data_IF_049543999851
#
_entry.id   IF_049543999851
#
_cell.length_a   1.000
_cell.length_b   1.000
_cell.length_c   1.000
_cell.angle_alpha   90.00
_cell.angle_beta   90.00
_cell.angle_gamma   90.00
#
_symmetry.space_group_name_H-M   'P 1'
#
loop_
_entity.id
_entity.type
_entity.pdbx_description
1 polymer ?
#
# COMPACT_ATOMS: atom_id res chain seq x y z
N UNK A 1 70.37 -13.85 -4.14
CA UNK A 1 70.30 -15.24 -4.91
C UNK A 1 69.51 -15.70 -3.30
N UNK A 2 67.98 -16.15 -3.72
CA UNK A 2 67.82 -17.39 -3.52
C UNK A 2 66.35 -17.55 -3.41
N UNK A 3 65.40 -17.36 -5.38
CA UNK A 3 63.80 -17.80 -4.92
C UNK A 3 63.54 -18.36 -4.55
N UNK A 4 62.62 -18.25 -3.65
CA UNK A 4 61.57 -18.74 -3.16
C UNK A 4 60.03 -18.24 -3.78
N UNK A 5 59.28 -19.30 -4.04
CA UNK A 5 57.64 -19.57 -4.50
C UNK A 5 57.11 -18.26 -4.92
N UNK A 6 57.13 -18.39 -6.24
CA UNK A 6 56.39 -17.92 -7.28
C UNK A 6 54.83 -18.54 -7.25
N UNK A 7 54.64 -19.59 -6.74
CA UNK A 7 53.69 -20.62 -7.13
C UNK A 7 52.65 -20.85 -5.75
N UNK A 8 52.64 -20.06 -5.13
CA UNK A 8 51.61 -20.51 -4.14
C UNK A 8 50.94 -19.28 -4.20
N UNK A 9 51.21 -18.43 -4.80
CA UNK A 9 50.29 -16.98 -5.03
C UNK A 9 49.54 -16.97 -6.20
N UNK A 10 49.54 -18.02 -7.03
CA UNK A 10 48.53 -18.52 -8.16
C UNK A 10 47.68 -19.30 -7.75
N UNK A 11 47.78 -20.02 -7.13
CA UNK A 11 46.63 -21.29 -7.09
C UNK A 11 45.31 -20.77 -5.69
N UNK A 12 45.84 -20.06 -5.03
CA UNK A 12 44.37 -19.05 -3.86
C UNK A 12 43.66 -18.18 -5.42
N UNK A 13 44.23 -17.33 -6.03
CA UNK A 13 43.94 -16.85 -7.03
C UNK A 13 42.58 -17.41 -7.85
N UNK A 14 43.04 -18.57 -7.77
CA UNK A 14 42.08 -19.46 -9.32
C UNK A 14 40.63 -19.92 -8.08
N UNK A 15 41.25 -20.40 -6.89
CA UNK A 15 40.05 -21.52 -5.96
C UNK A 15 38.93 -20.26 -5.58
N UNK A 16 39.39 -18.54 -5.57
CA UNK A 16 38.36 -18.16 -5.32
C UNK A 16 37.66 -17.25 -6.32
N UNK A 17 37.73 -17.60 -7.08
CA UNK A 17 37.32 -17.41 -8.96
C UNK A 17 36.07 -18.10 -9.47
N UNK A 18 36.18 -19.11 -8.62
CA UNK A 18 35.17 -21.25 -8.71
C UNK A 18 34.33 -21.09 -7.76
N UNK A 19 34.13 -19.88 -7.41
CA UNK A 19 32.89 -19.81 -5.82
C UNK A 19 32.09 -18.69 -6.39
N UNK A 20 33.04 -18.00 -7.10
CA UNK A 20 31.70 -16.81 -7.62
C UNK A 20 30.75 -17.20 -8.62
N UNK A 21 30.98 -18.06 -9.28
CA UNK A 21 30.39 -18.59 -10.69
C UNK A 21 29.14 -19.42 -10.04
N UNK A 22 29.08 -20.48 -8.73
CA UNK A 22 27.53 -20.91 -8.58
C UNK A 22 26.63 -19.97 -8.63
N UNK A 23 26.14 -19.30 -9.50
CA UNK A 23 24.75 -18.35 -9.80
C UNK A 23 23.79 -18.92 -8.99
N UNK A 24 23.60 -17.94 -7.57
CA UNK A 24 22.22 -18.19 -7.17
C UNK A 24 20.71 -17.60 -8.34
N UNK A 25 20.61 -18.78 -9.42
CA UNK A 25 19.37 -18.54 -9.63
C UNK A 25 18.80 -18.39 -8.61
N UNK A 26 17.25 -17.23 -9.02
CA UNK A 26 16.81 -17.38 -8.28
C UNK A 26 15.62 -18.36 -7.79
N UNK A 27 15.64 -19.16 -6.56
CA UNK A 27 14.77 -20.21 -6.51
C UNK A 27 13.75 -20.05 -7.15
N UNK A 28 13.42 -20.88 -8.08
CA UNK A 28 12.41 -20.78 -9.02
C UNK A 28 11.31 -21.62 -8.42
N UNK A 29 10.47 -20.73 -7.26
CA UNK A 29 9.14 -21.28 -6.62
C UNK A 29 8.75 -22.34 -7.84
N UNK A 30 9.05 -23.68 -8.03
CA UNK A 30 8.36 -24.45 -8.63
C UNK A 30 6.93 -24.48 -7.86
N UNK A 31 5.78 -23.91 -8.22
CA UNK A 31 4.47 -24.51 -7.47
C UNK A 31 4.14 -25.62 -8.03
N UNK A 32 4.61 -26.86 -7.43
CA UNK A 32 3.96 -28.23 -7.84
C UNK A 32 2.77 -28.22 -7.75
N UNK A 33 2.29 -27.68 -9.10
CA UNK A 33 0.59 -27.99 -9.02
C UNK A 33 0.55 -29.12 -9.23
N UNK A 34 0.33 -29.80 -8.17
CA UNK A 34 0.03 -31.52 -8.09
C UNK A 34 -0.93 -31.73 -9.16
N UNK A 35 -1.08 -32.10 -10.13
CA UNK A 35 -2.00 -32.54 -10.81
C UNK A 35 -1.72 -34.04 -10.33
N UNK A 36 -2.94 -34.16 -9.02
CA UNK A 36 -3.41 -35.52 -8.59
C UNK A 36 -3.71 -36.06 -9.56
N UNK A 37 -2.84 -37.20 -10.42
CA UNK A 37 -3.84 -38.43 -11.03
C UNK A 37 -4.61 -39.39 -10.21
N UNK A 38 -5.52 -39.58 -10.52
CA UNK A 38 -5.97 -40.55 -9.73
C UNK A 38 -6.81 -40.61 -8.17
N UNK A 39 -7.51 -40.02 -7.56
CA UNK A 39 -8.34 -40.24 -6.07
C UNK A 39 -8.96 -39.08 -6.38
N UNK A 40 -10.48 -39.63 -6.64
CA UNK A 40 -11.83 -38.70 -6.29
C UNK A 40 -11.92 -37.99 -5.27
N UNK A 41 -11.06 -36.21 -5.32
CA UNK A 41 -11.24 -35.29 -4.30
C UNK A 41 -12.81 -35.23 -4.37
N UNK A 42 -13.35 -35.68 -3.37
CA UNK A 42 -15.14 -35.51 -3.30
C UNK A 42 -15.41 -33.84 -2.86
N UNK A 43 -15.15 -32.61 -4.13
CA UNK A 43 -15.19 -31.49 -3.15
C UNK A 43 -14.32 -31.03 -3.63
N UNK A 44 -14.11 -29.84 -3.12
CA UNK A 44 -12.97 -27.87 -3.57
C UNK A 44 -11.95 -28.51 -2.50
N UNK A 45 -11.57 -29.10 -1.74
CA UNK A 45 -10.96 -28.95 -0.33
C UNK A 45 -9.02 -28.87 -1.48
N UNK A 46 -8.17 -27.89 -0.80
CA UNK A 46 -7.32 -27.38 -1.52
C UNK A 46 -6.68 -25.99 -1.49
N UNK A 47 -5.38 -25.92 -1.88
CA UNK A 47 -4.92 -24.72 -1.71
C UNK A 47 -4.95 -24.02 -3.34
N UNK A 48 -5.59 -22.95 -3.67
CA UNK A 48 -6.00 -22.32 -4.62
C UNK A 48 -5.51 -21.07 -5.20
N UNK A 49 -5.10 -20.69 -6.08
CA UNK A 49 -4.85 -19.65 -6.60
C UNK A 49 -4.86 -18.58 -7.63
N UNK A 50 -5.14 -17.30 -7.43
CA UNK A 50 -5.61 -16.96 -8.77
C UNK A 50 -5.18 -15.28 -8.86
N UNK A 51 -4.53 -14.58 -9.86
CA UNK A 51 -3.72 -13.89 -10.44
C UNK A 51 -4.89 -12.22 -11.26
N UNK A 52 -4.01 -11.37 -10.75
CA UNK A 52 -4.36 -9.99 -11.79
C UNK A 52 -2.90 -9.09 -11.46
N UNK A 53 -3.01 -8.49 -12.99
CA UNK A 53 -1.73 -7.96 -13.44
C UNK A 53 -2.19 -6.63 -14.32
N UNK A 54 -0.93 -5.59 -14.38
CA UNK A 54 -1.01 -4.70 -15.21
C UNK A 54 -0.82 -5.13 -16.33
N UNK A 55 -1.53 -3.82 -17.00
CA UNK A 55 -1.20 -4.05 -18.34
C UNK A 55 -2.50 -5.06 -18.98
N UNK A 56 -3.18 -6.13 -18.18
CA UNK A 56 -3.80 -7.18 -18.52
C UNK A 56 -4.89 -6.89 -19.32
N UNK A 57 -6.00 -5.57 -19.27
CA UNK A 57 -6.99 -5.33 -20.59
C UNK A 57 -6.13 -5.25 -21.39
N UNK A 58 -4.63 -4.53 -21.67
CA UNK A 58 -4.50 -4.34 -23.05
C UNK A 58 -3.29 -5.23 -23.27
N UNK A 59 -4.16 -6.70 -23.29
CA UNK A 59 -3.85 -7.87 -23.88
C UNK A 59 -2.15 -7.99 -23.25
N UNK A 60 -1.05 -7.32 -22.18
CA UNK A 60 0.11 -7.69 -21.64
C UNK A 60 0.05 -9.01 -20.76
N UNK A 61 0.90 -9.93 -21.43
CA UNK A 61 1.28 -11.09 -20.73
C UNK A 61 1.82 -10.67 -19.37
N UNK A 62 1.58 -11.98 -18.13
CA UNK A 62 1.61 -11.45 -16.67
C UNK A 62 3.49 -11.19 -16.94
N UNK A 63 4.26 -12.20 -17.59
CA UNK A 63 5.90 -12.16 -17.59
C UNK A 63 6.27 -11.21 -18.04
N UNK A 64 5.84 -9.82 -18.56
CA UNK A 64 6.02 -8.80 -19.43
C UNK A 64 5.46 -7.31 -17.98
N UNK A 65 4.79 -7.95 -17.05
CA UNK A 65 3.99 -7.18 -16.33
C UNK A 65 4.66 -6.35 -15.34
N UNK A 66 4.62 -5.23 -14.85
CA UNK A 66 5.41 -4.80 -13.56
C UNK A 66 4.67 -4.60 -12.43
N UNK A 67 3.69 -4.59 -12.26
CA UNK A 67 2.63 -5.70 -10.76
C UNK A 67 1.98 -6.59 -11.21
N UNK A 68 1.65 -7.39 -10.04
CA UNK A 68 0.84 -8.09 -9.78
C UNK A 68 -0.11 -8.22 -8.63
N UNK A 69 -0.87 -8.69 -8.25
CA UNK A 69 -1.64 -9.43 -7.21
C UNK A 69 -1.61 -10.93 -7.06
N UNK A 70 -1.81 -11.41 -6.29
CA UNK A 70 -1.89 -12.91 -6.05
C UNK A 70 -3.26 -12.95 -4.98
N UNK A 71 -4.22 -13.58 -4.96
CA UNK A 71 -5.12 -14.43 -3.62
C UNK A 71 -4.87 -15.62 -3.87
N UNK A 72 -4.77 -16.45 -2.73
CA UNK A 72 -4.36 -17.49 -1.92
C UNK A 72 -5.83 -18.35 -1.36
N UNK A 73 -6.31 -19.01 -1.40
CA UNK A 73 -7.27 -19.51 -0.84
C UNK A 73 -6.85 -21.01 -0.18
N UNK A 74 -7.23 -21.43 1.11
CA UNK A 74 -7.32 -23.00 1.43
C UNK A 74 -9.01 -23.15 1.88
N UNK A 75 -9.58 -24.06 0.85
CA UNK A 75 -10.72 -24.77 1.13
C UNK A 75 -11.34 -26.15 1.17
N UNK A 76 -12.04 -26.31 2.31
CA UNK A 76 -12.79 -27.59 2.73
C UNK A 76 -13.18 -27.93 1.48
N UNK A 77 -14.11 -29.28 1.79
CA UNK A 77 -14.65 -30.30 0.66
C UNK A 77 -15.82 -29.50 0.29
N UNK A 78 -16.38 -28.86 0.86
CA UNK A 78 -17.70 -27.97 0.84
C UNK A 78 -17.30 -26.64 0.32
N UNK A 79 -16.37 -26.23 0.06
CA UNK A 79 -15.90 -24.79 -0.63
C UNK A 79 -16.10 -23.56 0.44
N UNK A 80 -15.92 -24.17 1.95
CA UNK A 80 -15.83 -23.20 2.88
C UNK A 80 -14.23 -22.81 3.27
N UNK A 81 -14.15 -21.01 2.82
CA UNK A 81 -12.82 -20.33 3.18
C UNK A 81 -12.15 -20.95 4.29
N UNK A 82 -11.10 -21.70 4.19
CA UNK A 82 -10.53 -21.75 5.70
C UNK A 82 -9.26 -21.17 6.07
N UNK A 83 -8.59 -20.25 4.89
CA UNK A 83 -7.62 -19.19 4.95
C UNK A 83 -7.62 -18.58 3.75
N UNK A 84 -7.24 -17.32 3.51
CA UNK A 84 -7.66 -16.53 2.38
C UNK A 84 -6.21 -15.25 2.90
N UNK A 85 -5.25 -15.57 1.67
CA UNK A 85 -3.85 -14.23 1.67
C UNK A 85 -4.04 -13.48 0.17
N UNK A 86 -4.16 -12.75 0.40
CA UNK A 86 -4.01 -11.47 -0.64
C UNK A 86 -2.33 -10.64 -0.55
N UNK A 87 -1.66 -10.95 -1.98
CA UNK A 87 -0.16 -10.29 -2.05
C UNK A 87 0.27 -10.00 -2.92
N UNK A 88 0.45 -8.31 -3.27
CA UNK A 88 0.46 -6.94 -4.41
C UNK A 88 1.90 -7.39 -4.62
N UNK A 89 2.82 -7.53 -5.95
CA UNK A 89 3.81 -7.37 -6.00
C UNK A 89 4.11 -6.28 -7.14
N UNK A 90 5.69 -5.52 -6.76
CA UNK A 90 5.88 -5.09 -7.75
C UNK A 90 7.27 -4.60 -8.25
N UNK A 91 7.62 -4.88 -9.30
CA UNK A 91 9.33 -4.76 -9.75
C UNK A 91 9.83 -3.48 -9.32
N UNK A 92 10.94 -3.74 -8.33
CA UNK A 92 11.63 -2.53 -7.85
C UNK A 92 12.79 -2.88 -7.98
N UNK A 93 13.64 -1.84 -8.66
CA UNK A 93 14.72 -2.35 -8.81
C UNK A 93 15.22 -3.44 -10.00
N UNK A 94 14.44 -4.04 -10.27
CA UNK A 94 14.25 -5.77 -10.93
C UNK A 94 13.89 -6.59 -10.24
N UNK A 95 13.63 -6.51 -9.33
CA UNK A 95 12.92 -7.34 -8.28
C UNK A 95 11.70 -7.48 -8.02
N UNK A 96 10.85 -8.27 -7.71
CA UNK A 96 9.48 -8.21 -7.26
C UNK A 96 9.73 -8.41 -5.75
N UNK A 97 8.90 -7.01 -5.25
CA UNK A 97 8.84 -7.12 -3.94
C UNK A 97 7.43 -6.09 -3.60
N UNK A 98 6.85 -6.76 -2.23
CA UNK A 98 5.68 -6.65 -1.83
C UNK A 98 5.22 -5.46 -1.61
N UNK A 99 4.15 -5.09 -1.61
CA UNK A 99 3.99 -3.53 -1.19
C UNK A 99 3.54 -3.89 0.33
N UNK A 100 3.16 -4.81 1.27
CA UNK A 100 3.14 -5.30 2.37
C UNK A 100 4.13 -5.34 3.13
N UNK A 101 5.14 -5.45 2.55
CA UNK A 101 6.61 -5.32 3.08
C UNK A 101 6.53 -3.99 3.80
N UNK A 102 6.40 -3.63 4.83
CA UNK A 102 6.18 -2.44 5.83
C UNK A 102 7.37 -2.21 6.11
N UNK A 103 8.60 -2.44 5.59
CA UNK A 103 9.56 -1.78 6.21
C UNK A 103 9.68 -0.45 5.32
N UNK A 104 9.85 0.34 5.90
CA UNK A 104 10.46 1.31 5.60
C UNK A 104 12.05 2.18 6.16
N UNK A 105 12.85 2.70 5.57
CA UNK A 105 13.88 3.51 6.54
C UNK A 105 13.62 5.10 6.42
N UNK A 106 13.90 5.38 7.78
CA UNK A 106 13.44 6.47 7.44
C UNK A 106 14.84 7.48 8.23
N UNK A 107 15.24 8.91 7.55
CA UNK A 107 16.32 9.72 7.72
C UNK A 107 15.17 11.07 7.87
N UNK A 108 15.81 11.71 8.85
CA UNK A 108 15.14 13.32 9.51
C UNK A 108 16.32 14.24 9.53
N UNK A 109 16.44 15.19 8.34
CA UNK A 109 17.24 16.61 8.45
C UNK A 109 16.44 17.65 8.85
N UNK A 110 16.98 18.23 10.29
CA UNK A 110 16.08 19.32 11.07
C UNK A 110 16.73 20.48 10.61
N UNK A 111 17.91 20.39 9.42
CA UNK A 111 17.95 21.49 9.02
C UNK A 111 17.15 22.04 8.16
N UNK A 112 16.77 21.38 7.31
CA UNK A 112 15.56 21.67 6.58
C UNK A 112 14.47 22.26 6.70
N UNK A 113 13.79 23.76 6.20
CA UNK A 113 12.76 23.78 6.37
C UNK A 113 12.20 23.36 5.44
N UNK A 114 10.68 22.84 5.60
CA UNK A 114 10.02 22.40 4.35
C UNK A 114 9.21 23.38 2.94
N UNK A 115 9.10 22.65 2.15
CA UNK A 115 8.56 23.53 1.14
C UNK A 115 7.91 23.19 0.34
N UNK A 116 6.63 23.32 0.26
CA UNK A 116 5.63 22.81 -0.61
C UNK A 116 6.01 22.69 -2.12
N UNK A 117 5.77 21.34 -2.68
CA UNK A 117 5.91 20.17 -4.07
C UNK A 117 4.64 21.23 -4.89
N UNK A 118 5.44 21.54 -6.21
CA UNK A 118 4.44 21.76 -6.78
C UNK A 118 3.21 21.29 -7.63
N UNK A 119 1.95 21.53 -8.02
CA UNK A 119 1.02 20.70 -8.48
C UNK A 119 1.28 20.62 -10.45
N UNK A 120 0.40 19.35 -10.27
CA UNK A 120 0.36 19.26 -11.81
C UNK A 120 1.37 18.18 -12.65
N UNK A 121 1.26 18.16 -14.01
CA UNK A 121 1.68 17.77 -14.68
C UNK A 121 3.95 18.26 -14.91
N UNK A 122 4.17 19.39 -14.41
CA UNK A 122 5.19 19.94 -14.55
C UNK A 122 5.73 19.62 -12.76
N UNK A 123 5.63 18.44 -11.77
CA UNK A 123 5.60 18.47 -10.59
C UNK A 123 7.28 18.93 -10.88
N UNK A 124 7.77 19.43 -9.17
CA UNK A 124 8.52 19.70 -8.65
C UNK A 124 8.45 19.67 -7.13
N UNK A 125 9.71 18.52 -6.74
CA UNK A 125 9.62 18.06 -5.41
C UNK A 125 9.79 19.37 -4.86
N UNK A 126 9.11 19.59 -3.34
CA UNK A 126 9.47 20.44 -2.19
C UNK A 126 10.38 20.16 -1.53
N UNK A 127 11.56 20.83 -1.05
CA UNK A 127 12.46 20.53 0.33
C UNK A 127 11.35 20.15 1.32
N UNK A 128 12.62 18.72 1.50
CA UNK A 128 11.84 17.73 2.68
C UNK A 128 12.70 17.34 3.89
N UNK A 129 11.93 17.32 4.94
CA UNK A 129 13.22 16.92 6.02
C UNK A 129 13.14 15.32 6.38
N UNK A 130 12.24 14.86 5.15
CA UNK A 130 12.12 13.53 5.54
C UNK A 130 12.68 13.00 4.27
N UNK A 131 13.70 11.34 4.21
CA UNK A 131 14.31 10.76 3.13
C UNK A 131 13.33 9.68 3.60
N UNK A 132 12.86 8.89 3.09
CA UNK A 132 11.84 7.49 3.29
C UNK A 132 11.91 6.48 2.35
N UNK A 133 12.50 5.88 2.32
CA UNK A 133 12.83 4.99 1.47
C UNK A 133 11.84 3.58 2.00
N UNK A 134 10.67 3.37 1.13
CA UNK A 134 10.12 2.08 1.35
C UNK A 134 9.33 2.08 -0.43
N UNK A 135 8.56 0.87 -0.54
CA UNK A 135 8.02 -0.15 -1.58
C UNK A 135 6.73 0.93 -1.95
N UNK A 136 6.16 1.07 -0.73
CA UNK A 136 5.19 1.84 -0.86
C UNK A 136 4.86 2.54 0.54
N UNK A 137 4.50 4.19 0.34
CA UNK A 137 4.40 5.05 1.53
C UNK A 137 3.04 5.44 1.76
N UNK A 138 1.97 4.29 0.97
CA UNK A 138 0.87 5.18 1.56
C UNK A 138 0.33 4.91 3.01
N UNK A 139 -0.36 5.77 3.38
CA UNK A 139 -0.63 5.49 4.81
C UNK A 139 0.07 5.39 5.65
N UNK A 140 1.72 6.25 5.45
CA UNK A 140 2.82 6.32 6.18
C UNK A 140 2.60 7.40 7.23
N UNK A 141 2.97 7.13 8.40
CA UNK A 141 3.76 8.72 9.12
C UNK A 141 4.59 7.93 9.74
N UNK A 142 5.32 9.05 9.68
CA UNK A 142 6.84 9.26 10.44
C UNK A 142 7.06 10.53 11.70
N UNK A 143 7.67 10.30 12.56
CA UNK A 143 8.46 11.28 13.23
C UNK A 143 9.84 11.43 14.01
N UNK A 144 10.21 12.46 14.25
CA UNK A 144 11.57 12.34 15.15
C UNK A 144 11.59 13.51 15.93
N UNK A 145 12.15 13.25 17.57
CA UNK A 145 12.63 14.44 17.50
C UNK A 145 14.02 14.92 18.06
N UNK A 146 14.24 16.18 17.73
CA UNK A 146 15.70 16.52 17.78
C UNK A 146 16.41 16.80 19.25
N UNK A 147 17.39 16.70 19.71
CA UNK A 147 17.79 17.11 20.98
C UNK A 147 17.85 17.80 21.73
N UNK A 148 17.34 19.45 20.96
CA UNK A 148 16.99 20.28 21.22
C UNK A 148 15.43 20.63 21.55
N UNK A 149 14.49 19.73 21.07
CA UNK A 149 12.87 19.51 21.35
C UNK A 149 12.37 20.16 20.22
N UNK A 150 13.01 20.34 18.87
CA UNK A 150 12.47 20.19 17.64
C UNK A 150 11.85 19.11 17.08
N UNK A 151 10.59 19.03 16.90
CA UNK A 151 9.98 17.88 16.65
C UNK A 151 9.66 17.99 14.99
N UNK A 152 9.74 17.17 14.20
CA UNK A 152 9.57 16.31 12.29
C UNK A 152 8.40 15.71 13.04
N UNK A 153 7.61 15.79 11.87
CA UNK A 153 6.40 14.90 11.55
C UNK A 153 6.17 14.81 10.15
N UNK A 154 5.72 13.55 9.69
CA UNK A 154 5.14 13.17 8.20
C UNK A 154 3.99 12.40 8.22
N UNK A 155 3.10 12.78 7.52
CA UNK A 155 2.10 12.25 7.01
C UNK A 155 1.57 11.52 5.51
N UNK A 156 1.61 10.90 5.25
CA UNK A 156 1.29 10.36 3.83
C UNK A 156 -0.18 9.94 3.75
N UNK A 157 -0.47 11.18 3.31
CA UNK A 157 -1.74 11.45 3.07
C UNK A 157 -2.90 10.74 1.55
N UNK A 158 -3.80 9.73 1.97
CA UNK A 158 -3.94 8.45 0.83
C UNK A 158 -4.81 9.59 -0.26
N UNK A 159 -5.67 10.49 -0.15
CA UNK A 159 -6.42 11.53 -1.33
C UNK A 159 -5.63 11.99 -2.20
N UNK A 160 -4.67 12.93 -2.08
CA UNK A 160 -3.86 13.70 -2.71
C UNK A 160 -2.49 13.04 -2.98
N UNK A 161 -2.26 12.03 -2.24
CA UNK A 161 -0.87 11.47 -2.24
C UNK A 161 0.11 12.12 -2.06
N UNK A 162 0.19 13.08 -1.47
CA UNK A 162 1.27 13.69 -1.02
C UNK A 162 1.44 13.38 0.98
N UNK A 163 3.32 13.54 1.00
CA UNK A 163 3.68 13.85 1.85
C UNK A 163 3.72 15.06 2.39
N UNK A 164 3.08 15.20 3.93
CA UNK A 164 2.78 16.14 4.73
C UNK A 164 3.37 16.68 5.87
N UNK A 165 4.20 17.34 5.91
CA UNK A 165 5.71 17.34 7.11
C UNK A 165 5.02 18.34 7.51
N UNK A 166 5.80 19.00 8.79
CA UNK A 166 5.23 19.55 9.89
C UNK A 166 6.52 19.84 10.94
N UNK A 167 7.40 20.95 11.09
CA UNK A 167 8.09 21.10 11.76
C UNK A 167 7.33 21.80 13.21
N UNK A 168 8.16 21.85 14.29
CA UNK A 168 7.77 22.54 15.32
C UNK A 168 8.75 22.79 16.14
N UNK A 169 8.97 24.30 16.15
CA UNK A 169 9.98 24.44 16.82
C UNK A 169 10.57 24.53 18.32
N UNK A 170 11.59 24.85 19.08
CA UNK A 170 12.08 24.58 20.91
C UNK A 170 10.51 25.39 21.11
N UNK A 171 9.82 25.24 22.18
CA UNK A 171 9.10 26.05 22.83
C UNK A 171 7.67 26.10 22.57
N UNK A 172 7.59 25.26 20.64
CA UNK A 172 6.13 25.41 20.34
C UNK A 172 4.70 25.01 21.63
N UNK A 173 3.47 25.66 20.97
CA UNK A 173 2.47 24.97 21.74
C UNK A 173 2.23 24.30 21.46
N UNK A 174 2.16 22.99 22.20
CA UNK A 174 1.58 21.48 21.69
C UNK A 174 0.39 21.56 22.09
N UNK A 175 -0.42 22.27 22.95
CA UNK A 175 -1.44 22.98 23.48
C UNK A 175 -2.72 23.45 22.13
N UNK A 176 -2.24 23.52 21.32
CA UNK A 176 -3.05 23.99 19.78
C UNK A 176 -3.15 23.30 19.46
N UNK A 177 -4.52 23.52 18.85
CA UNK A 177 -5.52 22.91 18.35
C UNK A 177 -5.05 21.69 17.08
N UNK A 178 -5.69 20.48 16.41
CA UNK A 178 -4.89 19.98 15.13
C UNK A 178 -5.39 20.95 14.02
N UNK A 179 -7.17 21.90 14.46
CA UNK A 179 -7.41 22.19 13.18
C UNK A 179 -6.48 23.90 12.77
N UNK A 180 -5.45 24.11 13.46
CA UNK A 180 -4.60 25.14 13.45
C UNK A 180 -3.57 24.32 12.71
N UNK A 181 -3.33 23.16 11.95
CA UNK A 181 -2.70 22.52 10.98
C UNK A 181 -2.91 22.52 9.83
N UNK A 182 -3.27 24.16 9.26
CA UNK A 182 -3.90 23.76 8.18
C UNK A 182 -2.60 23.96 6.87
N UNK A 183 -3.67 22.98 5.78
CA UNK A 183 -2.64 22.62 4.79
C UNK A 183 -2.01 24.08 3.95
N UNK A 184 -0.51 24.30 4.12
CA UNK A 184 0.15 25.24 2.94
C UNK A 184 0.24 26.59 3.86
N UNK A 185 -0.24 26.40 5.66
CA UNK A 185 -0.21 27.35 6.10
C UNK A 185 1.07 28.17 6.74
N UNK A 186 2.40 26.97 6.51
CA UNK A 186 3.19 27.03 7.18
C UNK A 186 3.71 26.16 8.13
N UNK A 187 2.79 25.49 8.38
CA UNK A 187 2.75 24.24 10.07
C UNK A 187 2.44 23.26 9.14
N UNK A 188 1.76 22.60 8.38
CA UNK A 188 1.52 21.55 7.48
C UNK A 188 1.96 21.42 5.79
N UNK A 189 3.00 21.27 5.16
CA UNK A 189 3.56 21.36 4.10
C UNK A 189 3.95 20.04 3.20
N UNK A 190 3.00 20.43 2.23
CA UNK A 190 3.20 19.08 0.86
C UNK A 190 3.85 19.17 0.56
N UNK A 191 5.29 18.46 1.05
CA UNK A 191 6.71 18.60 0.18
C UNK A 191 6.18 17.95 -1.46
N UNK A 192 6.25 16.35 -0.94
CA UNK A 192 6.69 15.09 -2.06
C UNK A 192 5.47 14.13 -2.41
N UNK A 193 5.15 14.65 -3.64
CA UNK A 193 4.11 13.56 -4.58
C UNK A 193 5.00 12.11 -4.29
N UNK A 194 4.36 11.56 -3.81
CA UNK A 194 4.29 9.70 -3.29
C UNK A 194 4.17 8.81 -4.45
N UNK A 195 2.56 9.53 -5.33
CA UNK A 195 2.88 8.64 -6.74
C UNK A 195 1.59 9.33 -7.71
N UNK A 196 1.77 8.95 -8.82
CA UNK A 196 1.02 9.24 -10.04
C UNK A 196 -1.05 8.62 -9.57
N UNK A 197 -1.66 9.26 -9.75
CA UNK A 197 -2.69 8.98 -9.23
C UNK A 197 -3.67 9.27 -7.94
N UNK A 198 -4.03 10.13 -7.93
CA UNK A 198 -4.21 11.06 -6.40
C UNK A 198 -5.80 10.66 -6.58
N UNK A 199 -6.47 10.85 -5.61
CA UNK A 199 -8.36 10.82 -6.11
C UNK A 199 -8.63 12.21 -5.94
N UNK A 200 -8.15 12.75 -5.30
CA UNK A 200 -8.19 14.55 -5.19
C UNK A 200 -6.98 15.01 -5.58
N UNK A 201 -6.66 15.80 -6.85
CA UNK A 201 -5.91 16.28 -7.42
C UNK A 201 -6.38 17.71 -7.63
N UNK A 202 -5.53 18.30 -6.42
CA UNK A 202 -6.47 19.99 -6.09
C UNK A 202 -5.32 21.12 -7.72
N UNK A 203 -5.51 22.07 -7.98
CA UNK A 203 -4.81 22.45 -9.17
C UNK A 203 -4.33 23.87 -8.37
N UNK A 204 -4.40 24.08 -6.84
CA UNK A 204 -3.52 24.64 -6.20
C UNK A 204 -3.83 24.13 -5.08
N UNK A 205 -2.29 24.72 -4.29
CA UNK A 205 -2.43 24.53 -2.37
C UNK A 205 -3.45 24.90 -1.95
N UNK A 206 -3.80 26.35 -2.29
CA UNK A 206 -4.57 27.62 -2.06
C UNK A 206 -6.32 26.90 -2.05
N UNK A 207 -6.89 26.21 -3.33
CA UNK A 207 -8.01 25.63 -2.87
C UNK A 207 -7.97 24.44 -1.71
N UNK A 208 -7.16 24.21 -1.01
CA UNK A 208 -7.68 23.06 0.38
C UNK A 208 -6.73 24.00 1.86
N UNK A 209 -6.26 25.28 1.47
CA UNK A 209 -5.26 25.77 2.45
C UNK A 209 -5.78 26.32 3.42
N UNK A 210 -7.15 26.55 3.85
CA UNK A 210 -7.80 26.69 4.92
C UNK A 210 -8.28 25.25 5.72
N UNK A 211 -7.93 24.29 4.80
CA UNK A 211 -8.48 23.03 5.83
C UNK A 211 -7.17 22.84 6.49
N UNK A 212 -6.94 21.27 7.27
CA UNK A 212 -6.70 20.53 7.75
C UNK A 212 -6.48 18.96 7.39
N UNK A 213 -5.44 18.10 7.56
CA UNK A 213 -5.91 16.52 6.74
C UNK A 213 -6.72 15.90 7.41
N UNK A 214 -7.50 16.08 8.63
CA UNK A 214 -8.69 15.85 9.05
C UNK A 214 -9.76 15.88 8.52
N UNK A 215 -10.16 16.96 7.53
CA UNK A 215 -11.20 17.50 7.54
C UNK A 215 -11.17 17.90 6.22
N UNK A 216 -10.38 18.31 5.53
CA UNK A 216 -10.38 18.52 3.70
C UNK A 216 -11.34 17.74 2.85
N UNK A 217 -11.78 16.68 3.23
CA UNK A 217 -12.73 16.17 2.31
C UNK A 217 -13.49 15.23 2.94
N UNK A 218 -14.40 14.76 2.26
CA UNK A 218 -15.39 13.48 3.05
C UNK A 218 -14.71 12.16 3.21
N UNK A 219 -13.74 11.78 2.53
CA UNK A 219 -12.84 10.49 3.04
C UNK A 219 -11.54 10.82 3.99
N UNK A 220 -11.34 11.96 4.54
CA UNK A 220 -10.38 12.27 5.61
C UNK A 220 -10.35 11.13 6.97
N UNK A 221 -11.88 11.04 6.99
CA UNK A 221 -12.16 9.93 8.11
C UNK A 221 -11.07 8.98 7.75
N UNK A 222 -10.78 8.44 6.85
CA UNK A 222 -10.03 7.24 6.54
C UNK A 222 -8.97 7.45 7.63
N UNK A 223 -8.14 8.62 7.89
CA UNK A 223 -7.00 9.27 9.16
C UNK A 223 -7.57 9.11 10.36
N UNK A 224 -8.61 8.99 10.19
CA UNK A 224 -8.85 9.34 12.21
C UNK A 224 -10.15 8.20 12.64
N UNK A 225 -10.71 7.46 12.11
CA UNK A 225 -11.73 6.40 12.82
C UNK A 225 -11.10 5.50 13.05
N UNK A 226 -9.87 4.92 12.30
CA UNK A 226 -8.81 3.36 13.15
C UNK A 226 -7.62 3.85 12.69
N UNK A 227 -7.37 2.86 13.64
CA UNK A 227 -5.78 2.63 13.89
C UNK A 227 -5.06 3.66 14.69
N UNK A 228 -3.89 4.35 14.41
CA UNK A 228 -3.16 4.59 15.44
C UNK A 228 -3.38 6.10 15.58
N UNK A 229 -4.28 7.08 14.96
CA UNK A 229 -5.19 8.15 14.96
C UNK A 229 -6.90 8.42 15.44
N UNK A 230 -6.96 6.99 15.87
CA UNK A 230 -8.31 6.88 15.83
C UNK A 230 -9.00 8.03 17.79
N UNK A 231 -10.15 8.63 16.84
CA UNK A 231 -10.30 9.82 17.05
C UNK A 231 -9.42 10.99 17.48
N UNK A 232 -8.40 11.16 16.98
CA UNK A 232 -7.73 12.18 16.59
C UNK A 232 -8.82 13.14 15.41
N UNK A 233 -8.92 14.88 16.01
CA UNK A 233 -10.06 15.25 14.83
C UNK A 233 -9.34 16.78 14.82
N UNK A 234 -9.59 17.47 14.11
CA UNK A 234 -9.56 18.93 14.81
C UNK A 234 -9.72 20.00 15.90
N UNK A 235 -10.77 18.88 17.28
CA UNK A 235 -10.72 19.80 18.15
C UNK A 235 -9.50 19.16 18.97
N UNK A 236 -8.78 17.74 18.96
CA UNK A 236 -7.83 17.40 19.36
C UNK A 236 -6.35 18.06 19.52
N UNK A 237 -5.34 17.94 20.56
CA UNK A 237 -4.25 19.37 20.44
C UNK A 237 -3.29 18.27 19.92
N UNK A 238 -2.27 19.44 19.23
CA UNK A 238 -0.88 18.58 18.24
C UNK A 238 -0.27 17.51 19.32
N UNK A 239 -0.14 17.90 20.58
CA UNK A 239 0.08 16.86 21.45
C UNK A 239 -0.32 15.69 21.14
N UNK A 240 -2.05 15.89 21.41
CA UNK A 240 -2.46 14.12 21.44
C UNK A 240 -2.10 13.51 19.85
N UNK A 241 -2.09 14.48 18.92
CA UNK A 241 -1.85 13.92 17.70
C UNK A 241 -0.31 13.30 17.49
N UNK A 242 0.59 13.85 17.63
CA UNK A 242 2.55 13.45 18.29
C UNK A 242 2.47 12.38 19.27
N UNK A 243 1.50 12.21 20.72
CA UNK A 243 1.75 11.07 21.50
C UNK A 243 0.80 9.97 20.72
N UNK A 244 0.03 10.09 19.41
CA UNK A 244 -0.21 9.05 18.95
C UNK A 244 0.68 8.09 17.86
N UNK A 245 1.27 9.54 17.16
CA UNK A 245 2.75 8.89 16.75
C UNK A 245 3.85 8.13 17.54
N UNK A 246 3.58 8.53 19.07
CA UNK A 246 4.47 7.80 19.76
C UNK A 246 5.62 8.63 20.30
N UNK A 247 5.35 10.08 20.00
CA UNK A 247 6.25 11.10 21.04
C UNK A 247 6.02 11.35 22.20
N UNK A 248 6.85 10.94 23.02
CA UNK A 248 7.04 11.30 24.42
C UNK A 248 6.98 12.87 24.75
N UNK A 249 5.94 13.27 25.98
CA UNK A 249 6.50 14.73 26.39
C UNK A 249 6.85 14.52 28.24
N UNK A 250 7.74 15.01 28.41
CA UNK A 250 7.74 15.38 29.84
C UNK A 250 8.16 16.95 29.89
N UNK A 251 7.18 17.15 31.29
CA UNK A 251 7.10 18.29 31.73
C UNK A 251 6.41 19.57 30.52
N UNK A 252 5.60 18.76 29.77
CA UNK A 252 5.28 19.49 28.60
C UNK A 252 6.18 19.85 27.74
N UNK A 253 7.37 19.08 27.48
CA UNK A 253 8.21 19.32 26.23
C UNK A 253 8.53 17.94 25.88
N UNK A 254 8.35 18.10 24.29
CA UNK A 254 8.80 16.83 23.87
C UNK A 254 9.77 15.95 23.73
N UNK A 255 10.07 14.60 24.42
CA UNK A 255 11.15 13.93 24.79
C UNK A 255 11.99 13.49 23.08
N UNK A 256 13.36 13.50 23.29
CA UNK A 256 14.30 13.23 22.50
C UNK A 256 14.05 11.70 21.67
N UNK A 257 13.75 11.74 20.31
CA UNK A 257 13.59 10.38 19.64
C UNK A 257 13.91 10.23 18.48
N UNK A 258 14.45 8.81 18.16
CA UNK A 258 15.41 8.41 17.11
C UNK A 258 14.17 8.36 15.99
N UNK A 259 14.40 8.90 14.47
CA UNK A 259 13.58 8.48 13.36
C UNK A 259 12.74 7.69 13.69
N UNK A 260 11.09 7.25 13.79
CA UNK A 260 10.30 6.33 13.89
C UNK A 260 9.34 6.18 12.86
N UNK A 261 8.40 5.85 12.47
CA UNK A 261 7.19 5.49 11.74
C UNK A 261 6.53 4.51 11.95
N UNK A 262 5.34 4.38 11.00
CA UNK A 262 4.18 3.73 11.46
C UNK A 262 3.48 3.63 9.97
N UNK A 263 2.43 2.93 10.43
CA UNK A 263 1.13 2.77 9.18
C UNK A 263 -0.05 3.56 10.01
N UNK A 264 -0.97 4.32 9.32
CA UNK A 264 -2.60 4.49 9.97
C UNK A 264 -3.83 3.90 9.14
N UNK A 265 -4.67 4.01 10.05
CA UNK A 265 -5.83 3.42 9.31
C UNK A 265 -5.87 1.88 9.56
N UNK A 266 -6.01 1.15 8.95
CA UNK A 266 -5.95 -0.13 8.80
C UNK A 266 -4.62 -0.73 8.91
N UNK A 267 -3.33 -0.03 8.51
CA UNK A 267 -2.28 -0.61 8.82
C UNK A 267 -1.64 -0.54 6.97
N UNK A 268 -2.20 0.39 6.15
CA UNK A 268 -1.89 0.75 4.81
C UNK A 268 -2.06 -0.75 4.02
N UNK A 269 -1.75 -0.71 2.79
CA UNK A 269 -1.64 -2.18 2.33
C UNK A 269 -1.69 -3.49 2.53
N UNK A 270 -1.17 -3.91 3.86
CA UNK A 270 -0.96 -4.73 5.00
C UNK A 270 -2.58 -5.07 5.11
N UNK A 271 -2.40 -3.77 6.43
CA UNK A 271 -3.90 -3.98 6.72
C UNK A 271 -5.23 -4.63 6.22
N UNK A 272 -5.24 -3.76 4.79
CA UNK A 272 -6.60 -3.70 4.06
C UNK A 272 -6.21 -4.94 3.25
N UNK A 273 -5.53 -5.78 2.77
CA UNK A 273 -5.21 -6.88 2.46
C UNK A 273 -5.63 -8.17 3.87
N UNK A 274 -5.35 -7.76 5.14
CA UNK A 274 -5.70 -8.85 6.14
C UNK A 274 -6.82 -8.28 6.74
N UNK A 275 -7.53 -7.49 6.63
CA UNK A 275 -9.08 -7.43 6.65
C UNK A 275 -9.97 -8.25 5.15
N UNK A 276 -9.33 -8.04 3.99
CA UNK A 276 -10.06 -8.99 3.58
C UNK A 276 -9.67 -10.41 3.59
N UNK A 277 -8.60 -10.91 3.86
CA UNK A 277 -8.78 -11.94 3.99
C UNK A 277 -9.20 -12.74 5.33
N UNK A 278 -9.63 -11.78 6.33
CA UNK A 278 -10.49 -11.89 7.60
C UNK A 278 -11.79 -12.14 7.18
N UNK A 279 -12.32 -11.12 6.68
CA UNK A 279 -13.53 -11.07 5.95
C UNK A 279 -14.22 -12.15 4.61
N UNK A 280 -12.99 -12.88 4.28
CA UNK A 280 -13.63 -14.44 3.27
C UNK A 280 -13.45 -15.16 4.37
N UNK A 281 -12.69 -15.65 5.36
CA UNK A 281 -12.45 -16.82 6.26
C UNK A 281 -13.47 -16.91 6.67
N UNK A 282 -13.81 -18.22 6.77
CA UNK A 282 -15.50 -18.66 7.11
C UNK A 282 -16.61 -18.93 6.49
N UNK A 283 -16.41 -17.88 5.01
CA UNK A 283 -17.42 -17.92 3.73
C UNK A 283 -17.59 -19.08 3.11
N UNK A 284 -18.87 -19.30 2.40
CA UNK A 284 -18.74 -20.18 1.41
C UNK A 284 -18.19 -19.41 0.00
N UNK A 285 -17.73 -19.96 -0.68
CA UNK A 285 -16.54 -19.55 -2.01
C UNK A 285 -17.77 -19.89 -2.74
N UNK A 286 -18.99 -20.21 -3.42
CA UNK A 286 -19.64 -20.56 -4.01
C UNK A 286 -20.91 -19.36 -3.62
N UNK A 287 -20.83 -18.78 -2.76
CA UNK A 287 -21.86 -17.73 -2.59
C UNK A 287 -21.31 -16.73 -2.91
N UNK A 288 -20.07 -16.00 -2.28
CA UNK A 288 -19.03 -14.99 -2.59
C UNK A 288 -18.70 -15.50 -3.87
N UNK A 289 -19.07 -15.35 -5.12
CA UNK A 289 -17.94 -15.65 -6.83
C UNK A 289 -17.58 -14.62 -6.95
N UNK A 290 -17.68 -12.73 -6.05
CA UNK A 290 -16.93 -11.63 -6.39
C UNK A 290 -16.33 -11.31 -4.59
N UNK A 291 -15.67 -10.42 -4.95
CA UNK A 291 -15.21 -9.01 -3.54
C UNK A 291 -16.40 -8.33 -3.65
N UNK A 292 -17.10 -7.92 -5.36
CA UNK A 292 -17.53 -6.54 -5.57
C UNK A 292 -18.51 -7.44 -5.85
N UNK A 293 -20.17 -6.61 -5.43
CA UNK A 293 -21.15 -6.60 -6.02
C UNK A 293 -21.46 -5.49 -7.31
N UNK A 294 -21.44 -6.60 -7.88
CA UNK A 294 -21.96 -6.47 -9.47
C UNK A 294 -23.45 -5.62 -9.83
N UNK A 295 -24.51 -6.31 -8.99
CA UNK A 295 -25.61 -6.25 -9.31
C UNK A 295 -25.83 -4.48 -9.50
N UNK A 296 -25.66 -3.38 -8.92
CA UNK A 296 -25.84 -2.23 -9.05
C UNK A 296 -25.47 -1.88 -10.75
N UNK A 297 -26.47 -1.57 -11.61
CA UNK A 297 -26.48 -1.53 -13.14
C UNK A 297 -25.34 -0.11 -13.24
N UNK A 298 -24.98 0.30 -12.82
CA UNK A 298 -24.01 1.59 -13.05
C UNK A 298 -22.68 0.72 -12.93
N UNK A 299 -22.12 -0.41 -12.74
CA UNK A 299 -21.52 -1.43 -12.84
C UNK A 299 -21.32 -2.18 -13.53
N UNK A 300 -22.33 -2.70 -13.98
CA UNK A 300 -22.95 -3.44 -14.75
C UNK A 300 -22.64 -2.89 -16.49
N UNK A 301 -23.49 -1.69 -16.12
CA UNK A 301 -22.60 -1.10 -17.59
C UNK A 301 -21.28 -0.03 -17.93
N UNK A 302 -20.66 -0.42 -17.13
CA UNK A 302 -19.08 -0.82 -17.18
C UNK A 302 -18.20 -1.50 -16.96
N UNK A 303 -18.44 -2.77 -17.46
CA UNK A 303 -17.99 -4.19 -18.12
C UNK A 303 -18.00 -4.12 -19.50
N UNK A 304 -17.27 -4.42 -20.34
CA UNK A 304 -17.54 -4.66 -21.90
C UNK A 304 -17.48 -6.49 -21.91
N UNK A 305 -17.77 -6.34 -23.11
CA UNK A 305 -18.40 -7.76 -23.69
C UNK A 305 -17.16 -8.78 -23.49
N UNK A 306 -16.29 -8.03 -23.26
CA UNK A 306 -14.86 -8.58 -22.72
C UNK A 306 -14.50 -9.01 -21.31
N UNK A 307 -15.77 -8.61 -20.73
CA UNK A 307 -15.60 -8.85 -18.77
C UNK A 307 -14.56 -7.94 -18.22
N UNK A 308 -14.21 -6.60 -19.40
CA UNK A 308 -12.97 -5.59 -18.56
C UNK A 308 -14.02 -4.53 -17.93
N UNK A 309 -13.45 -4.41 -16.92
CA UNK A 309 -14.41 -3.22 -16.31
C UNK A 309 -13.37 -1.71 -16.12
N UNK A 310 -14.17 -0.59 -16.61
CA UNK A 310 -13.59 0.35 -16.38
C UNK A 310 -12.92 0.76 -17.42
N UNK A 311 -13.06 0.51 -18.84
CA UNK A 311 -12.22 0.34 -20.11
C UNK A 311 -13.73 0.51 -21.07
N UNK A 312 -13.35 1.80 -21.80
CA UNK A 312 -14.34 2.30 -22.91
C UNK A 312 -15.69 2.56 -22.47
N UNK A 313 -15.98 2.92 -21.22
CA UNK A 313 -17.18 3.28 -20.73
C UNK A 313 -18.60 4.03 -21.00
N UNK A 314 -19.47 3.29 -21.56
CA UNK A 314 -20.81 4.86 -21.66
C UNK A 314 -20.77 5.84 -21.03
N UNK A 315 -21.07 6.85 -21.46
CA UNK A 315 -21.61 7.94 -19.93
C UNK A 315 -22.07 7.97 -19.24
N UNK A 316 -21.89 8.36 -18.29
CA UNK A 316 -22.36 8.22 -16.68
C UNK A 316 -22.26 6.96 -16.06
N UNK A 317 -20.86 5.81 -16.69
CA UNK A 317 -20.95 4.86 -15.99
C UNK A 317 -19.83 4.63 -15.13
N UNK A 318 -19.91 3.81 -13.89
CA UNK A 318 -18.14 4.59 -12.98
C UNK A 318 -17.19 3.37 -13.80
N UNK A 319 -15.92 4.16 -14.04
CA UNK A 319 -14.69 3.87 -14.05
C UNK A 319 -13.72 3.19 -12.85
N UNK A 320 -14.05 3.12 -12.03
CA UNK A 320 -13.94 3.08 -10.54
C UNK A 320 -14.52 2.35 -9.34
N UNK A 321 -14.38 1.12 -8.86
CA UNK A 321 -15.06 0.40 -7.74
C UNK A 321 -14.14 0.90 -6.62
N UNK A 322 -14.46 1.32 -5.39
CA UNK A 322 -14.22 1.34 -4.20
C UNK A 322 -15.14 0.98 -3.39
N UNK A 323 -15.09 0.31 -2.44
CA UNK A 323 -16.16 -0.29 -1.15
C UNK A 323 -14.91 0.77 -0.12
N UNK A 324 -15.59 1.58 0.45
CA UNK A 324 -14.70 2.53 1.35
C UNK A 324 -15.83 2.47 2.40
N UNK A 325 -16.61 2.42 2.28
CA UNK A 325 -18.14 2.44 3.67
C UNK A 325 -16.90 1.31 5.10
N UNK A 326 -17.66 1.96 5.93
CA UNK A 326 -16.53 1.34 7.39
C UNK A 326 -17.48 -0.54 7.23
N UNK A 327 -18.56 -0.09 6.60
CA UNK A 327 -19.11 -1.69 7.00
C UNK A 327 -18.99 -2.82 5.92
N UNK A 328 -18.42 -2.46 4.49
CA UNK A 328 -18.48 -3.56 3.42
C UNK A 328 -17.73 -4.33 3.48
N UNK A 329 -16.11 -4.25 3.89
CA UNK A 329 -15.47 -5.87 4.09
C UNK A 329 -14.53 -5.35 5.41
N UNK A 330 -15.38 -4.93 6.48
CA UNK A 330 -14.46 -4.99 7.89
C UNK A 330 -13.44 -3.64 8.02
N UNK A 331 -14.27 -2.72 7.06
CA UNK A 331 -13.37 -1.43 7.16
C UNK A 331 -12.05 -1.20 6.50
N UNK A 332 -11.93 -2.20 5.52
CA UNK A 332 -11.20 -2.21 4.07
C UNK A 332 -11.34 -1.04 3.39
N UNK A 333 -10.46 -0.20 2.48
CA UNK A 333 -10.75 0.68 1.64
C UNK A 333 -10.40 -0.20 0.05
N UNK A 334 -11.16 -0.98 -0.34
CA UNK A 334 -10.62 -1.98 -0.86
C UNK A 334 -10.67 -1.06 -2.68
N UNK A 335 -9.66 -1.18 -3.26
CA UNK A 335 -9.91 -0.77 -4.89
C UNK A 335 -10.57 -1.78 -5.20
N UNK A 336 -11.45 -2.31 -5.13
CA UNK A 336 -12.26 -3.43 -5.49
C UNK A 336 -12.20 -4.14 -7.23
N UNK A 337 -11.11 -3.45 -7.73
CA UNK A 337 -11.44 -4.29 -9.20
C UNK A 337 -10.37 -5.19 -9.03
N UNK A 338 -9.22 -5.03 -9.21
CA UNK A 338 -7.96 -6.57 -8.99
C UNK A 338 -8.08 -7.07 -8.34
N UNK A 339 -8.11 -6.82 -7.10
CA UNK A 339 -8.49 -7.64 -6.11
C UNK A 339 -9.98 -8.88 -6.10
N UNK A 340 -10.69 -8.02 -7.07
CA UNK A 340 -11.64 -9.55 -7.52
C UNK A 340 -11.65 -10.10 -8.57
N UNK A 341 -10.63 -9.39 -9.37
CA UNK A 341 -10.22 -10.56 -10.53
C UNK A 341 -9.12 -11.50 -10.04
N UNK A 342 -8.05 -11.09 -9.23
CA UNK A 342 -7.40 -12.09 -8.66
C UNK A 342 -8.61 -13.41 -7.39
N UNK A 343 -9.32 -12.73 -7.00
CA UNK A 343 -10.19 -13.92 -6.06
C UNK A 343 -11.05 -14.81 -6.99
N UNK A 344 -11.52 -13.91 -7.75
CA UNK A 344 -12.47 -14.71 -8.94
C UNK A 344 -11.09 -16.21 -9.37
N UNK A 345 -10.17 -15.60 -9.71
CA UNK A 345 -9.38 -16.50 -10.69
C UNK A 345 -8.91 -17.82 -9.51
N UNK A 346 -8.66 -17.53 -8.02
CA UNK A 346 -9.14 -18.17 -7.44
C UNK A 346 -10.08 -19.57 -7.04
N UNK A 347 -11.08 -19.41 -7.40
CA UNK A 347 -12.33 -19.71 -7.61
C UNK A 347 -12.62 -20.43 -9.15
N UNK A 348 -11.77 -19.78 -10.29
CA UNK A 348 -11.31 -20.82 -11.10
C UNK A 348 -10.86 -21.80 -11.23
N UNK A 349 -9.13 -21.64 -10.16
CA UNK A 349 -8.69 -22.59 -10.24
C UNK A 349 -8.75 -23.83 -9.42
N UNK A 350 -10.05 -23.28 -8.07
CA UNK A 350 -10.85 -24.25 -7.75
C UNK A 350 -12.00 -24.72 -8.14
N UNK A 351 -12.28 -24.12 -9.32
CA UNK A 351 -13.46 -25.34 -10.39
C UNK A 351 -15.02 -24.31 -9.96
N UNK A 352 -15.05 -23.70 -9.17
CA UNK A 352 -16.45 -22.73 -8.48
C UNK A 352 -16.82 -21.65 -9.59
N UNK A 353 -15.83 -21.41 -10.48
CA UNK A 353 -16.09 -20.40 -11.42
C UNK A 353 -15.65 -21.12 -12.68
N UNK A 354 -16.08 -20.55 -13.81
CA UNK A 354 -14.74 -20.50 -15.15
C UNK A 354 -14.70 -19.24 -16.09
N UNK A 355 -13.60 -19.21 -16.03
CA UNK A 355 -12.52 -18.14 -16.36
C UNK A 355 -13.66 -17.09 -17.34
N UNK A 356 -14.50 -17.37 -18.25
CA UNK A 356 -15.06 -16.13 -19.27
C UNK A 356 -15.89 -15.92 -17.78
N UNK A 357 -16.73 -16.53 -16.21
CA UNK A 357 -16.89 -15.21 -15.34
C UNK A 357 -16.18 -14.64 -14.62
N UNK A 358 -15.02 -14.16 -15.38
CA UNK A 358 -14.21 -13.61 -14.37
C UNK A 358 -14.22 -12.36 -14.88
N UNK A 359 -14.28 -11.09 -14.08
CA UNK A 359 -14.44 -9.74 -14.23
C UNK A 359 -12.98 -9.50 -14.39
N UNK A 360 -12.28 -8.71 -15.18
CA UNK A 360 -10.46 -8.38 -15.52
C UNK A 360 -11.02 -6.73 -15.17
N UNK A 361 -10.57 -6.62 -13.71
CA UNK A 361 -10.88 -5.27 -13.21
C UNK A 361 -9.44 -3.79 -13.97
N UNK A 362 -9.59 -3.12 -13.11
CA UNK A 362 -8.64 -2.47 -13.37
C UNK A 362 -7.67 -2.16 -12.64
N UNK A 363 -6.00 -2.27 -13.16
CA UNK A 363 -4.55 -2.74 -12.11
C UNK A 363 -4.11 -1.38 -11.66
#
# INVERSE_FOLDING_TARGET
MKNINRYGVLLAGVLLLVVLATGCEPERIVIDTGAAEGAGAAGYAGYHVGYSWAGEARDVALEDANSYIETILRLDEDANILEARMRYFQRVDGFWSTRQAGNAQVQVDFSVNPTAGTLGSEYVRGDSMFSIYTVNPMSLYAVAVDGDGTVAAAIVEPLTRYQFEMKFPPGFDFGARVNTLTINSGLSIPTTRTSGGAFLAPDSWDAIAGDHLFNFHFYSHVLYEQGVFAGIGGNSTIRQLLEAMGVEFSDGRPVRKAPSYGYFGLGGWEGNYNAIARYLVGRNARDLTSLVDWSPERRQNAINERNQFGVDVPSGATRTVQNSSVDGIAGATVRMSRESTSYQRALVDAGIIEEEDVIIGRF
#
